data_IF_908771907229
#
_entry.id   IF_908771907229
#
_cell.length_a   1.000
_cell.length_b   1.000
_cell.length_c   1.000
_cell.angle_alpha   90.00
_cell.angle_beta   90.00
_cell.angle_gamma   90.00
#
_symmetry.space_group_name_H-M   'P 1'
#
loop_
_entity.id
_entity.type
_entity.pdbx_description
1 polymer ?
#
# COMPACT_ATOMS: atom_id res chain seq x y z
N UNK A 1 -21.29 -3.65 -5.20
CA UNK A 1 -20.26 -2.69 -4.04
C UNK A 1 -20.94 -1.38 -4.05
N UNK A 2 -21.42 -0.87 -2.63
CA UNK A 2 -21.98 0.32 -3.17
C UNK A 2 -20.76 1.60 -1.30
N UNK A 3 -20.56 2.55 -2.57
CA UNK A 3 -20.13 3.71 -2.13
C UNK A 3 -20.40 4.40 -0.68
N UNK A 4 -21.73 3.72 -0.12
CA UNK A 4 -22.28 4.43 1.09
C UNK A 4 -22.05 3.07 2.40
N UNK A 5 -21.60 2.20 2.00
CA UNK A 5 -21.60 1.05 3.04
C UNK A 5 -19.71 0.63 2.94
N UNK A 6 -19.27 1.47 1.95
CA UNK A 6 -17.41 1.11 1.86
C UNK A 6 -17.39 2.45 2.60
N UNK A 7 -17.79 3.77 3.01
CA UNK A 7 -17.33 4.91 3.82
C UNK A 7 -17.76 4.43 5.60
N UNK A 8 -18.75 3.60 5.66
CA UNK A 8 -19.24 3.15 7.63
C UNK A 8 -18.42 2.37 7.72
N UNK A 9 -17.44 3.13 9.59
CA UNK A 9 -17.30 2.10 10.13
C UNK A 9 -15.70 2.07 9.39
N UNK A 10 -15.26 3.04 8.95
CA UNK A 10 -13.37 2.67 8.26
C UNK A 10 -12.97 3.06 9.72
N UNK A 11 -11.75 2.29 10.28
CA UNK A 11 -10.77 2.60 11.23
C UNK A 11 -9.44 2.66 10.79
N UNK A 12 -8.86 4.24 11.31
CA UNK A 12 -8.27 4.64 10.71
C UNK A 12 -6.49 3.39 11.39
N UNK A 13 -5.83 3.14 10.41
CA UNK A 13 -4.45 2.28 10.37
C UNK A 13 -3.27 2.95 10.76
N UNK A 14 -3.25 3.79 10.24
CA UNK A 14 -1.83 4.68 9.70
C UNK A 14 -1.38 5.04 8.94
N UNK A 15 0.11 6.16 8.47
CA UNK A 15 -0.22 6.14 7.63
C UNK A 15 1.29 5.94 7.22
N UNK A 16 1.56 5.77 5.20
CA UNK A 16 3.18 5.62 5.01
C UNK A 16 3.47 6.73 4.05
N UNK A 17 4.72 7.07 4.03
CA UNK A 17 5.56 8.56 3.55
C UNK A 17 5.93 7.78 2.35
N UNK A 18 4.96 8.67 1.26
CA UNK A 18 5.35 8.25 -0.09
C UNK A 18 6.75 9.31 -0.48
N UNK A 19 7.54 9.17 -1.70
CA UNK A 19 8.19 10.64 -2.07
C UNK A 19 7.20 11.86 -2.40
N UNK A 20 6.09 11.98 -2.72
CA UNK A 20 5.32 13.34 -3.39
C UNK A 20 3.58 13.11 -2.67
N UNK A 21 3.80 12.02 -1.54
CA UNK A 21 2.44 12.13 -1.35
C UNK A 21 2.66 11.28 0.13
N UNK A 22 1.74 11.76 1.33
CA UNK A 22 1.50 11.30 1.98
C UNK A 22 0.35 9.83 2.13
N UNK A 23 0.01 9.02 2.60
CA UNK A 23 -0.70 7.96 2.19
C UNK A 23 -1.22 7.75 3.81
N UNK A 24 -2.59 7.40 3.94
CA UNK A 24 -3.29 7.78 4.67
C UNK A 24 -4.11 6.25 4.71
N UNK A 25 -3.94 5.32 5.90
CA UNK A 25 -4.88 4.00 5.54
C UNK A 25 -5.75 3.78 6.62
N UNK A 26 -6.96 3.13 6.04
CA UNK A 26 -7.83 3.10 7.00
C UNK A 26 -8.44 1.95 6.61
N UNK A 27 -8.74 0.60 7.72
CA UNK A 27 -9.42 -0.66 7.40
C UNK A 27 -10.70 -0.50 7.02
N UNK A 28 -11.60 -1.34 6.52
CA UNK A 28 -13.10 -1.28 6.24
C UNK A 28 -13.51 -2.96 6.57
N UNK A 29 -14.27 -3.45 6.47
CA UNK A 29 -14.20 -4.64 6.68
C UNK A 29 -13.93 -5.83 5.85
N UNK A 30 -14.00 -5.76 4.75
CA UNK A 30 -13.18 -6.50 3.69
C UNK A 30 -12.08 -5.87 2.69
N UNK A 31 -12.02 -4.79 3.26
CA UNK A 31 -11.18 -3.18 2.04
C UNK A 31 -10.29 -2.57 3.07
N UNK A 32 -8.79 -2.30 2.79
CA UNK A 32 -8.25 -1.20 3.26
C UNK A 32 -8.61 0.19 1.83
N UNK A 33 -8.89 1.11 2.82
CA UNK A 33 -9.19 2.58 2.36
C UNK A 33 -7.48 3.44 1.89
N UNK A 34 -6.77 3.37 0.89
CA UNK A 34 -5.63 4.38 0.68
C UNK A 34 -5.60 5.51 0.15
N UNK A 35 -5.60 6.69 0.85
CA UNK A 35 -5.86 8.05 0.34
C UNK A 35 -4.87 8.66 0.45
N UNK A 36 -4.66 9.53 -0.53
CA UNK A 36 -3.19 10.05 -0.53
C UNK A 36 -3.19 11.62 -0.52
N UNK A 37 -2.83 12.58 -0.17
CA UNK A 37 -2.73 14.03 -0.38
C UNK A 37 -1.63 13.89 -1.16
N UNK A 38 -1.52 15.21 -2.37
CA UNK A 38 -0.46 15.61 -3.30
C UNK A 38 0.16 16.68 -2.32
N UNK A 39 1.55 16.29 -1.88
CA UNK A 39 2.62 17.58 -0.92
C UNK A 39 2.62 18.98 -2.17
N UNK A 40 2.01 18.86 -3.34
CA UNK A 40 2.84 19.88 -4.17
C UNK A 40 1.19 20.55 -4.41
N UNK A 41 -0.03 19.76 -3.98
CA UNK A 41 -1.78 20.27 -4.41
C UNK A 41 -2.38 20.34 -3.20
N UNK A 42 -2.83 21.69 -2.36
CA UNK A 42 -3.53 21.64 -1.39
C UNK A 42 -4.58 21.21 -1.22
N UNK A 43 -5.59 20.59 -2.10
CA UNK A 43 -6.44 20.59 -2.29
C UNK A 43 -6.79 18.80 -3.64
N UNK A 44 -5.67 18.37 -3.54
CA UNK A 44 -5.74 17.22 -4.65
C UNK A 44 -5.51 16.05 -4.08
N UNK A 45 -5.97 14.54 -3.97
CA UNK A 45 -5.70 13.84 -3.50
C UNK A 45 -6.38 12.81 -4.25
N UNK A 46 -6.08 11.30 -4.30
CA UNK A 46 -6.53 10.32 -4.66
C UNK A 46 -7.00 9.04 -3.49
N UNK A 47 -8.08 8.32 -3.95
CA UNK A 47 -8.17 6.89 -2.91
C UNK A 47 -8.23 5.76 -3.69
N UNK A 48 -7.54 4.87 -3.00
CA UNK A 48 -7.72 3.54 -3.80
C UNK A 48 -8.58 2.54 -3.31
N UNK A 49 -8.95 1.66 -3.47
CA UNK A 49 -9.59 0.24 -2.78
C UNK A 49 -8.31 -0.96 -2.78
N UNK A 50 -8.21 -1.53 -2.05
CA UNK A 50 -7.50 -3.07 -1.44
C UNK A 50 -7.89 -3.60 -1.02
N UNK A 51 -8.31 -4.81 -1.63
CA UNK A 51 -8.83 -6.15 -0.34
C UNK A 51 -8.20 -6.68 0.14
N UNK A 52 -8.40 -6.78 1.67
CA UNK A 52 -7.51 -7.44 2.55
C UNK A 52 -6.71 -8.64 2.25
N UNK A 53 -7.65 -9.72 1.31
CA UNK A 53 -7.10 -10.98 1.23
C UNK A 53 -5.73 -10.73 0.06
N UNK A 54 -5.62 -9.73 -0.61
CA UNK A 54 -4.37 -9.26 -1.31
C UNK A 54 -3.12 -8.76 -0.34
N UNK A 55 -3.49 -8.02 0.24
CA UNK A 55 -2.89 -7.56 2.07
C UNK A 55 -2.12 -8.74 2.49
N UNK A 56 -2.75 -9.42 2.71
CA UNK A 56 -3.14 -11.25 3.63
C UNK A 56 -1.83 -11.69 2.48
N UNK A 57 -1.94 -11.76 1.35
CA UNK A 57 -1.62 -12.73 0.57
C UNK A 57 0.07 -12.13 0.38
N UNK A 58 0.30 -10.54 -0.06
CA UNK A 58 1.54 -10.46 -0.06
C UNK A 58 2.58 -10.50 1.11
N UNK A 59 1.78 -10.08 2.60
CA UNK A 59 2.57 -10.56 3.85
C UNK A 59 2.68 -11.54 3.72
N UNK A 60 2.62 -12.57 3.68
CA UNK A 60 2.70 -14.08 3.75
C UNK A 60 3.71 -14.07 2.82
N UNK A 61 3.66 -14.22 1.64
CA UNK A 61 4.81 -14.25 -0.01
C UNK A 61 5.88 -13.92 0.36
N UNK A 62 6.03 -12.45 1.18
CA UNK A 62 6.90 -12.19 0.66
C UNK A 62 7.80 -11.78 2.31
N UNK A 63 7.10 -12.46 3.29
CA UNK A 63 7.78 -12.23 4.59
C UNK A 63 9.05 -12.14 4.53
N UNK A 64 9.88 -11.00 5.69
CA UNK A 64 11.60 -11.02 5.68
C UNK A 64 11.92 -10.17 4.52
N UNK A 65 11.45 -10.16 3.34
CA UNK A 65 12.03 -9.62 2.28
C UNK A 65 12.43 -8.68 2.17
N UNK A 66 13.87 -8.00 1.73
CA UNK A 66 14.37 -7.02 1.94
C UNK A 66 14.53 -6.43 0.23
N UNK A 67 14.61 -4.87 0.07
CA UNK A 67 15.14 -4.43 -1.29
C UNK A 67 13.75 -4.53 -2.04
N UNK A 68 12.42 -4.43 -2.04
CA UNK A 68 11.56 -5.12 -2.76
C UNK A 68 11.39 -3.66 -3.20
N UNK A 69 10.25 -4.02 -4.90
CA UNK A 69 10.15 -2.87 -5.18
C UNK A 69 8.51 -3.37 -5.87
N UNK A 70 7.95 -2.28 -6.24
CA UNK A 70 6.16 -2.88 -6.52
C UNK A 70 5.92 -3.28 -7.95
N UNK A 71 7.32 -3.38 -8.95
CA UNK A 71 7.33 -3.83 -9.82
C UNK A 71 7.73 -4.79 -9.88
N UNK A 72 8.81 -5.44 -8.99
CA UNK A 72 9.07 -6.48 -8.45
C UNK A 72 7.98 -7.62 -7.73
N UNK A 73 7.21 -6.88 -6.71
CA UNK A 73 5.89 -7.67 -6.38
C UNK A 73 5.18 -8.04 -7.28
N UNK A 74 5.04 -6.66 -8.22
CA UNK A 74 3.50 -7.31 -9.63
C UNK A 74 4.09 -7.99 -10.41
N UNK A 75 5.55 -8.58 -10.93
CA UNK A 75 5.79 -9.09 -11.56
C UNK A 75 5.92 -10.50 -10.71
N UNK A 76 6.21 -10.44 -9.47
CA UNK A 76 6.40 -12.29 -8.94
C UNK A 76 4.72 -12.47 -8.40
N UNK A 77 3.59 -12.04 -8.76
CA UNK A 77 2.58 -12.37 -8.38
C UNK A 77 2.15 -13.35 -9.37
N UNK A 78 1.48 -15.02 -8.31
CA UNK A 78 1.05 -15.85 -8.68
C UNK A 78 -0.41 -15.92 -8.67
N UNK A 79 -1.38 -14.54 -8.44
CA UNK A 79 -2.17 -14.49 -8.27
C UNK A 79 -3.09 -13.23 -8.57
N UNK A 80 -3.30 -12.91 -9.87
CA UNK A 80 -3.76 -11.69 -10.91
C UNK A 80 -5.29 -11.58 -10.57
N UNK A 81 -6.14 -12.11 -9.88
CA UNK A 81 -7.10 -11.79 -9.21
C UNK A 81 -6.84 -11.34 -7.90
N UNK A 82 -6.06 -11.22 -7.52
CA UNK A 82 -5.98 -9.91 -5.61
C UNK A 82 -5.43 -8.83 -6.61
N UNK A 83 -4.43 -8.73 -7.46
CA UNK A 83 -3.98 -7.50 -7.87
C UNK A 83 -3.17 -7.87 -9.60
N UNK A 84 -2.86 -6.43 -10.39
CA UNK A 84 -2.14 -7.01 -11.82
C UNK A 84 -1.10 -5.93 -11.73
N UNK A 85 -1.35 -4.83 -10.99
CA UNK A 85 -0.47 -3.79 -11.72
C UNK A 85 0.72 -3.35 -10.33
N UNK A 86 1.91 -3.10 -10.90
CA UNK A 86 2.66 -1.97 -9.97
C UNK A 86 1.66 -1.14 -8.71
N UNK A 87 1.17 -0.42 -10.07
CA UNK A 87 0.34 0.14 -8.54
C UNK A 87 -0.01 -0.34 -7.51
N UNK A 88 -0.90 -1.01 -7.82
CA UNK A 88 -1.91 -1.96 -7.10
C UNK A 88 -0.86 -2.05 -5.90
N UNK A 89 0.08 -2.95 -6.51
CA UNK A 89 1.39 -3.55 -5.22
C UNK A 89 1.63 -2.46 -4.69
N UNK A 90 2.41 -1.07 -5.15
CA UNK A 90 2.45 -0.06 -4.50
C UNK A 90 1.73 -0.05 -3.09
N UNK A 91 0.28 0.13 -3.47
CA UNK A 91 -0.58 0.52 -2.73
C UNK A 91 -0.78 -0.48 -1.34
N UNK A 92 -0.74 -1.66 -1.24
CA UNK A 92 -0.46 -2.78 -0.82
C UNK A 92 0.40 -2.60 0.13
N UNK A 93 1.56 -2.08 -0.23
CA UNK A 93 3.33 -1.99 0.44
C UNK A 93 2.93 -0.63 1.39
N UNK A 94 1.98 -0.06 0.85
CA UNK A 94 2.04 1.08 1.67
C UNK A 94 1.12 0.56 2.77
N UNK A 95 0.17 0.26 2.57
CA UNK A 95 -0.62 -0.64 3.40
C UNK A 95 0.24 -1.21 4.90
N UNK A 96 1.02 -2.24 4.53
CA UNK A 96 1.79 -3.00 5.02
C UNK A 96 2.77 -1.66 5.89
N UNK A 97 3.07 -0.79 5.42
CA UNK A 97 3.95 0.25 6.39
C UNK A 97 3.29 0.55 7.28
N UNK A 98 1.74 1.56 6.78
CA UNK A 98 1.21 1.70 7.42
C UNK A 98 1.15 0.62 9.03
N UNK A 99 0.77 -0.43 8.52
CA UNK A 99 0.45 -1.47 9.53
C UNK A 99 1.83 -2.04 10.54
N UNK A 100 2.90 -1.52 9.88
CA UNK A 100 4.21 -1.31 11.13
C UNK A 100 4.82 -2.95 10.27
N UNK A 101 4.37 -3.53 9.42
CA UNK A 101 4.89 -4.60 9.38
C UNK A 101 5.89 -4.79 7.83
N UNK A 102 5.93 -3.45 7.31
CA UNK A 102 7.18 -3.25 6.30
C UNK A 102 7.30 -1.60 6.63
N UNK A 103 8.83 -1.26 6.04
CA UNK A 103 9.41 -0.15 6.20
C UNK A 103 9.74 0.10 4.59
N UNK A 104 9.83 1.65 4.57
CA UNK A 104 10.26 2.10 3.30
C UNK A 104 11.98 2.22 3.24
N UNK A 105 12.66 1.66 2.98
CA UNK A 105 14.19 1.47 2.73
C UNK A 105 14.56 3.01 2.41
N UNK A 106 14.63 3.70 3.25
CA UNK A 106 15.68 5.01 2.79
C UNK A 106 16.88 5.55 2.78
N UNK A 107 17.80 4.57 2.58
CA UNK A 107 19.19 4.37 1.79
C UNK A 107 18.89 5.14 -0.19
N UNK A 108 18.05 4.36 -0.76
CA UNK A 108 17.76 4.68 -1.53
C UNK A 108 16.77 6.44 -2.00
N UNK A 109 16.76 6.97 -0.95
CA UNK A 109 15.82 8.59 -1.16
C UNK A 109 16.23 8.92 -2.63
N UNK A 110 17.38 8.95 -3.25
CA UNK A 110 17.93 10.10 -4.01
C UNK A 110 17.23 9.78 -5.15
N UNK A 111 16.95 8.09 -5.57
CA UNK A 111 16.27 7.34 -6.36
C UNK A 111 15.09 7.75 -6.73
N UNK A 112 14.25 7.49 -7.77
CA UNK A 112 12.80 7.44 -8.15
C UNK A 112 11.99 6.51 -7.63
N UNK A 113 12.71 5.18 -7.73
CA UNK A 113 12.30 3.97 -6.91
C UNK A 113 12.21 3.80 -5.78
N UNK A 114 11.02 3.12 -5.42
CA UNK A 114 10.92 2.75 -3.84
C UNK A 114 11.36 1.22 -3.49
N UNK A 115 12.19 1.20 -2.31
CA UNK A 115 12.00 -0.29 -2.15
C UNK A 115 11.76 -0.10 -0.71
N UNK A 116 11.01 -1.25 -0.24
CA UNK A 116 10.50 -1.79 0.48
C UNK A 116 11.14 -3.08 1.64
N UNK A 117 10.96 -2.90 2.84
CA UNK A 117 11.67 -4.08 3.53
C UNK A 117 10.57 -4.77 4.19
N UNK A 118 10.16 -5.95 4.12
CA UNK A 118 9.00 -6.23 5.13
C UNK A 118 9.49 -7.27 6.28
N UNK A 119 8.73 -7.10 7.64
CA UNK A 119 9.17 -7.67 8.42
C UNK A 119 8.78 -8.97 8.27
N UNK A 120 9.48 -10.25 8.89
CA UNK A 120 9.73 -11.71 9.03
C UNK A 120 8.35 -12.26 9.99
#
# INVERSE_FOLDING_TARGET
MDIKSLAKGLAYVGEAQGKRQTYYIFEGRKHFFVMSFSRAKRNAGNFNIVSIDAVAYIRKRFAGAKGLTSQEVAKRNKRPRLFRTALEALNILYILVAMGEAKVDQRHQATPQLFFNLSG
#
